data_IF_714581053259
#
_entry.id   IF_714581053259
#
_cell.length_a   1.000
_cell.length_b   1.000
_cell.length_c   1.000
_cell.angle_alpha   90.00
_cell.angle_beta   90.00
_cell.angle_gamma   90.00
#
_symmetry.space_group_name_H-M   'P 1'
#
loop_
_entity.id
_entity.type
_entity.pdbx_description
1 polymer ?
#
# COMPACT_ATOMS: atom_id res chain seq x y z
N UNK A 1 21.55 -35.96 -2.08
CA UNK A 1 21.69 -35.45 -0.76
C UNK A 1 20.60 -34.16 -0.67
N UNK A 2 21.77 -32.49 -1.60
CA UNK A 2 20.97 -32.02 -1.92
C UNK A 2 19.64 -32.06 -2.38
N UNK A 3 18.88 -32.75 -2.74
CA UNK A 3 17.46 -32.79 -3.41
C UNK A 3 16.99 -33.31 -2.93
N UNK A 4 16.48 -33.92 -1.94
CA UNK A 4 15.86 -34.53 -0.77
C UNK A 4 15.90 -33.42 0.10
N UNK A 5 16.39 -32.58 0.99
CA UNK A 5 16.86 -31.90 1.71
C UNK A 5 16.33 -30.36 1.19
N UNK A 6 16.15 -30.25 0.13
CA UNK A 6 15.24 -29.09 -0.76
C UNK A 6 13.56 -29.66 -0.83
N UNK A 7 13.50 -30.70 -1.14
CA UNK A 7 12.30 -31.43 -1.39
C UNK A 7 11.63 -31.27 0.38
N UNK A 8 12.50 -31.53 1.16
CA UNK A 8 11.55 -31.71 2.66
C UNK A 8 11.68 -30.02 3.28
N UNK A 9 12.28 -29.25 2.78
CA UNK A 9 11.99 -28.16 3.12
C UNK A 9 11.11 -27.12 2.47
N UNK A 10 10.70 -27.44 1.15
CA UNK A 10 9.59 -27.34 0.51
C UNK A 10 8.34 -27.66 1.27
N UNK A 11 7.96 -28.95 1.62
CA UNK A 11 6.65 -29.58 2.02
C UNK A 11 6.67 -28.90 3.24
N UNK A 12 7.53 -28.40 4.33
CA UNK A 12 7.75 -28.00 5.52
C UNK A 12 6.87 -26.17 5.02
N UNK A 13 7.58 -25.60 4.37
CA UNK A 13 7.24 -24.24 4.04
C UNK A 13 5.51 -24.11 3.41
N UNK A 14 5.60 -25.53 2.97
CA UNK A 14 3.90 -25.51 2.29
C UNK A 14 2.75 -25.72 3.08
N UNK A 15 3.34 -26.96 3.98
CA UNK A 15 2.58 -27.42 5.06
C UNK A 15 2.50 -25.64 6.31
N UNK A 16 3.24 -25.04 6.69
CA UNK A 16 3.25 -23.74 7.75
C UNK A 16 2.53 -23.06 6.52
N UNK A 17 2.80 -22.89 5.15
CA UNK A 17 1.33 -21.83 4.24
C UNK A 17 0.44 -22.13 4.33
N UNK A 18 -0.17 -23.71 4.30
CA UNK A 18 -1.35 -24.33 4.43
C UNK A 18 -2.06 -23.56 5.81
N UNK A 19 -1.63 -24.18 6.81
CA UNK A 19 -2.02 -23.64 8.13
C UNK A 19 -2.16 -21.40 8.31
N UNK A 20 -1.37 -20.82 8.00
CA UNK A 20 -1.66 -19.62 7.84
C UNK A 20 -2.78 -19.21 6.94
N UNK A 21 -3.16 -20.04 5.78
CA UNK A 21 -4.12 -19.76 5.07
C UNK A 21 -5.02 -19.96 5.61
N UNK A 22 -5.39 -20.97 6.41
CA UNK A 22 -6.38 -21.53 6.86
C UNK A 22 -6.83 -20.39 8.25
N UNK A 23 -6.01 -19.74 9.36
CA UNK A 23 -6.25 -19.19 9.79
C UNK A 23 -6.85 -17.78 9.59
N UNK A 24 -5.90 -17.42 8.13
CA UNK A 24 -6.49 -15.89 7.30
C UNK A 24 -7.72 -16.00 7.07
N UNK A 25 -8.54 -17.20 6.50
CA UNK A 25 -9.81 -17.26 6.09
C UNK A 25 -10.73 -17.50 7.42
N UNK A 26 -10.35 -18.10 7.87
CA UNK A 26 -11.36 -18.96 9.01
C UNK A 26 -11.41 -18.08 10.26
N UNK A 27 -10.29 -17.03 10.44
CA UNK A 27 -10.67 -16.53 12.08
C UNK A 27 -10.21 -14.98 11.90
N UNK A 28 -11.57 -14.32 11.53
CA UNK A 28 -11.32 -12.98 10.94
C UNK A 28 -10.55 -12.14 11.59
N UNK A 29 -10.53 -12.13 13.27
CA UNK A 29 -9.57 -11.00 13.92
C UNK A 29 -7.71 -11.56 13.84
N UNK A 30 -7.57 -12.90 14.25
CA UNK A 30 -6.20 -13.30 14.43
C UNK A 30 -6.10 -13.66 12.68
N UNK A 31 -6.59 -13.47 11.51
CA UNK A 31 -6.64 -13.69 10.15
C UNK A 31 -6.02 -12.36 9.90
N UNK A 32 -6.61 -11.04 9.83
CA UNK A 32 -5.99 -9.58 9.15
C UNK A 32 -4.64 -9.80 9.75
N UNK A 33 -3.88 -9.95 11.14
CA UNK A 33 -2.60 -9.82 11.18
C UNK A 33 -1.99 -11.14 10.70
N UNK A 34 -2.35 -12.56 10.71
CA UNK A 34 -1.45 -13.74 9.84
C UNK A 34 -1.23 -13.28 8.41
N UNK A 35 -2.38 -12.67 7.82
CA UNK A 35 -1.96 -12.12 6.51
C UNK A 35 -0.83 -11.44 6.00
N UNK A 36 0.20 -10.79 7.29
CA UNK A 36 1.24 -10.14 7.07
C UNK A 36 1.96 -10.75 6.78
N UNK A 37 1.91 -12.07 7.21
CA UNK A 37 3.19 -13.35 7.92
C UNK A 37 2.88 -14.31 6.45
N UNK A 38 1.83 -13.99 5.85
CA UNK A 38 1.57 -15.41 4.97
C UNK A 38 2.32 -15.21 3.45
N UNK A 39 2.77 -14.50 3.00
CA UNK A 39 4.10 -14.38 2.14
C UNK A 39 5.60 -14.93 2.54
N UNK A 40 5.64 -15.17 3.76
CA UNK A 40 6.51 -15.63 4.40
C UNK A 40 7.51 -16.70 3.85
N UNK A 41 6.88 -18.10 4.17
CA UNK A 41 7.24 -19.33 3.07
C UNK A 41 7.40 -18.99 1.69
N UNK A 42 6.82 -18.05 0.68
CA UNK A 42 7.60 -17.74 -0.45
C UNK A 42 8.63 -16.93 -0.43
N UNK A 43 8.68 -15.92 0.20
CA UNK A 43 9.48 -14.97 0.70
C UNK A 43 11.24 -15.82 0.69
N UNK A 44 11.31 -16.75 1.72
CA UNK A 44 11.75 -17.79 2.14
C UNK A 44 12.54 -18.63 0.97
N UNK A 45 11.07 -19.76 0.39
CA UNK A 45 12.00 -20.39 -0.89
C UNK A 45 12.28 -19.60 -2.04
N UNK A 46 12.18 -17.75 -2.48
CA UNK A 46 12.06 -17.80 -3.51
C UNK A 46 14.16 -16.85 -2.98
N UNK A 47 14.09 -16.25 -1.78
CA UNK A 47 15.24 -16.18 -1.44
C UNK A 47 16.66 -16.87 -0.87
N UNK A 48 16.59 -18.41 -0.75
CA UNK A 48 17.30 -18.71 -0.77
C UNK A 48 17.56 -20.23 -1.93
N UNK A 49 16.59 -20.32 -2.82
CA UNK A 49 16.39 -21.46 -3.98
C UNK A 49 16.29 -20.59 -5.33
N UNK A 50 16.51 -21.04 -6.25
CA UNK A 50 16.01 -20.68 -7.68
C UNK A 50 14.92 -20.77 -7.84
N UNK A 51 15.03 -19.49 -8.93
CA UNK A 51 13.47 -19.17 -9.61
C UNK A 51 12.71 -20.38 -9.91
N UNK A 52 13.42 -21.28 -10.69
CA UNK A 52 12.64 -22.25 -10.82
C UNK A 52 11.83 -23.32 -9.47
N UNK A 53 12.76 -23.32 -8.44
CA UNK A 53 12.37 -23.89 -7.23
C UNK A 53 11.14 -23.44 -6.36
N UNK A 54 11.16 -21.72 -6.51
CA UNK A 54 10.05 -21.11 -6.18
C UNK A 54 8.67 -20.81 -6.59
N UNK A 55 9.12 -20.86 -8.38
CA UNK A 55 7.51 -21.11 -9.19
C UNK A 55 7.34 -22.68 -8.82
N UNK A 56 7.97 -23.77 -8.71
CA UNK A 56 7.10 -24.59 -8.32
C UNK A 56 6.97 -24.83 -7.22
N UNK A 57 6.66 -24.75 -5.95
CA UNK A 57 6.52 -23.79 -4.34
C UNK A 57 4.94 -23.11 -4.87
N UNK A 58 5.11 -22.11 -5.74
CA UNK A 58 4.44 -21.58 -6.12
C UNK A 58 2.64 -22.44 -6.71
N UNK A 59 3.30 -22.92 -7.54
CA UNK A 59 2.13 -24.17 -8.01
C UNK A 59 1.71 -24.76 -6.97
N UNK A 60 2.45 -25.26 -6.22
CA UNK A 60 2.20 -26.56 -5.03
C UNK A 60 0.76 -25.72 -4.28
N UNK A 61 1.11 -24.14 -3.69
CA UNK A 61 0.84 -23.86 -3.18
C UNK A 61 -0.54 -23.26 -3.61
N UNK A 62 -0.76 -22.90 -4.76
CA UNK A 62 -2.45 -22.82 -5.58
C UNK A 62 -3.34 -23.54 -5.43
N UNK A 63 -1.96 -25.23 -5.71
CA UNK A 63 -2.71 -26.92 -5.57
C UNK A 63 -3.43 -26.87 -4.23
N UNK A 64 -2.62 -26.50 -2.70
CA UNK A 64 -3.08 -26.51 -1.75
C UNK A 64 -4.12 -25.58 -1.88
N UNK A 65 -3.93 -24.37 -1.95
CA UNK A 65 -5.03 -23.16 -1.76
C UNK A 65 -6.52 -23.88 -1.94
N UNK A 66 -7.08 -24.75 -3.09
CA UNK A 66 -8.28 -25.41 -3.54
C UNK A 66 -8.12 -26.13 -3.11
N UNK A 67 -7.13 -27.17 -2.03
CA UNK A 67 -8.02 -28.08 -1.35
C UNK A 67 -8.45 -27.32 0.48
N UNK A 68 -7.41 -26.53 0.53
CA UNK A 68 -7.82 -26.20 2.29
C UNK A 68 -8.79 -24.96 2.54
N UNK A 69 -9.02 -24.20 1.26
CA UNK A 69 -9.45 -22.67 1.96
C UNK A 69 -10.62 -22.07 0.96
N UNK A 70 -11.16 -23.26 0.41
CA UNK A 70 -12.29 -23.26 -0.66
C UNK A 70 -11.92 -21.79 -1.91
N UNK A 71 -12.94 -21.90 -3.06
CA UNK A 71 -12.26 -21.28 -3.97
C UNK A 71 -11.69 -19.49 -4.08
N UNK A 72 -12.33 -19.25 -2.58
CA UNK A 72 -11.76 -18.10 -2.17
C UNK A 72 -10.35 -17.76 -1.52
N UNK A 73 -9.53 -19.15 -1.45
CA UNK A 73 -8.39 -18.90 -0.79
C UNK A 73 -7.50 -18.98 -2.20
N UNK A 74 -7.87 -18.91 -3.31
CA UNK A 74 -6.96 -18.90 -4.20
C UNK A 74 -6.42 -17.55 -4.65
N UNK A 75 -7.14 -16.48 -5.03
CA UNK A 75 -7.01 -14.95 -5.41
C UNK A 75 -6.00 -14.73 -3.87
N UNK A 76 -6.40 -15.10 -2.88
CA UNK A 76 -5.35 -14.69 -2.09
C UNK A 76 -3.67 -15.40 -1.64
N UNK A 77 -3.78 -16.50 -2.21
CA UNK A 77 -2.69 -17.25 -2.51
C UNK A 77 -2.10 -16.66 -3.88
N UNK A 78 -2.54 -16.13 -5.01
CA UNK A 78 -2.04 -15.13 -5.77
C UNK A 78 -1.42 -14.31 -5.42
N UNK A 79 -2.30 -13.50 -4.73
CA UNK A 79 -1.83 -12.10 -4.15
C UNK A 79 -0.31 -12.10 -3.72
N UNK A 80 -0.69 -12.91 -2.36
CA UNK A 80 0.38 -12.45 -1.05
C UNK A 80 1.54 -13.71 -2.04
N UNK A 81 1.08 -15.00 -2.76
CA UNK A 81 2.36 -15.94 -2.83
C UNK A 81 3.28 -15.06 -4.34
N UNK A 82 2.55 -14.39 -5.33
CA UNK A 82 3.45 -13.98 -6.44
C UNK A 82 3.87 -12.31 -5.49
N UNK A 83 3.67 -11.27 -4.64
CA UNK A 83 4.37 -10.62 -4.06
C UNK A 83 5.53 -11.24 -2.98
N UNK A 84 5.40 -12.36 -2.39
CA UNK A 84 6.62 -12.95 -1.94
C UNK A 84 7.60 -13.70 -2.44
N UNK A 85 7.32 -13.81 -3.59
CA UNK A 85 8.27 -14.72 -4.95
C UNK A 85 9.07 -13.30 -5.36
N UNK A 86 8.42 -12.32 -5.36
CA UNK A 86 8.83 -11.21 -5.91
C UNK A 86 9.70 -10.30 -4.88
N UNK A 87 9.64 -10.30 -4.14
CA UNK A 87 10.25 -9.73 -2.42
C UNK A 87 11.22 -10.82 -2.54
N UNK A 88 11.14 -12.06 -2.14
CA UNK A 88 12.29 -12.88 -2.12
C UNK A 88 13.28 -13.11 -3.16
N UNK A 89 12.64 -12.70 -4.48
CA UNK A 89 13.65 -12.51 -5.35
C UNK A 89 14.89 -11.70 -5.78
N UNK A 90 14.20 -10.23 -5.28
CA UNK A 90 15.06 -8.83 -5.14
C UNK A 90 16.17 -9.84 -3.63
N UNK A 91 15.66 -9.84 -2.82
CA UNK A 91 15.98 -10.24 -1.32
C UNK A 91 17.38 -11.17 -2.24
N UNK A 92 17.23 -12.45 -2.73
CA UNK A 92 18.09 -12.82 -2.96
C UNK A 92 19.38 -12.36 -4.15
N UNK A 93 18.53 -11.51 -4.89
CA UNK A 93 19.82 -10.40 -5.47
C UNK A 93 20.15 -9.29 -4.87
N UNK A 94 20.27 -9.58 -3.15
CA UNK A 94 20.78 -8.61 -2.27
C UNK A 94 20.17 -7.02 -2.93
N UNK A 95 19.66 -6.82 -3.49
CA UNK A 95 18.72 -5.49 -3.64
C UNK A 95 18.50 -4.78 -2.67
N UNK A 96 18.73 -3.26 -2.55
CA UNK A 96 18.06 -2.60 -1.79
C UNK A 96 16.50 -2.46 -0.75
N UNK A 97 16.44 -2.00 0.03
CA UNK A 97 15.13 -1.81 1.09
C UNK A 97 14.23 -1.18 0.12
N UNK A 98 14.38 -0.02 -0.54
CA UNK A 98 13.76 1.02 -0.93
C UNK A 98 13.38 -0.12 -2.66
N UNK A 99 14.30 -0.50 -2.88
CA UNK A 99 14.08 -1.53 -4.51
C UNK A 99 13.07 -2.37 -4.15
N UNK A 100 13.20 -3.43 -3.27
CA UNK A 100 12.54 -4.20 -2.80
C UNK A 100 10.68 -4.35 -2.56
N UNK A 101 10.75 -2.99 -1.76
CA UNK A 101 9.82 -2.41 -0.99
C UNK A 101 9.05 -2.00 -2.58
N UNK A 102 9.29 -1.74 -3.40
CA UNK A 102 8.82 -0.61 -4.51
C UNK A 102 8.21 -1.87 -5.63
N UNK A 103 9.14 -2.67 -5.75
CA UNK A 103 8.92 -3.96 -6.43
C UNK A 103 7.63 -4.62 -5.39
N UNK A 104 7.79 -5.20 -4.53
CA UNK A 104 6.51 -5.91 -3.81
C UNK A 104 5.44 -5.18 -3.91
N UNK A 105 5.69 -3.91 -3.81
CA UNK A 105 3.98 -3.14 -3.76
C UNK A 105 3.55 -3.18 -5.57
N UNK A 106 4.44 -3.11 -6.36
CA UNK A 106 4.01 -3.25 -7.71
C UNK A 106 3.62 -4.50 -7.89
N UNK A 107 3.95 -5.62 -7.49
CA UNK A 107 3.57 -7.19 -7.92
C UNK A 107 2.71 -7.37 -7.01
N UNK A 108 2.03 -6.24 -5.81
CA UNK A 108 1.01 -6.56 -5.17
C UNK A 108 -0.49 -6.34 -5.97
N UNK A 109 0.18 -4.90 -6.46
CA UNK A 109 -0.79 -3.95 -7.42
C UNK A 109 -1.56 -4.90 -7.85
N UNK A 110 -0.42 -5.43 -9.05
CA UNK A 110 -0.45 -5.76 -10.27
C UNK A 110 -1.46 -7.37 -10.12
N UNK A 111 -1.30 -7.89 -9.33
CA UNK A 111 -1.67 -9.30 -8.57
C UNK A 111 -3.34 -8.83 -8.12
N UNK A 112 -3.46 -7.65 -7.69
CA UNK A 112 -4.86 -7.12 -7.20
C UNK A 112 -5.47 -6.80 -8.34
N UNK A 113 -4.46 -6.06 -9.22
CA UNK A 113 -5.41 -5.83 -10.28
C UNK A 113 -6.02 -6.87 -11.54
N UNK A 114 -4.93 -7.90 -11.57
CA UNK A 114 -5.36 -9.24 -12.13
C UNK A 114 -6.50 -10.06 -11.20
N UNK A 115 -6.14 -9.78 -10.12
CA UNK A 115 -7.52 -10.34 -9.72
C UNK A 115 -8.70 -9.57 -9.77
N UNK A 116 -8.67 -8.50 -9.59
CA UNK A 116 -10.20 -8.08 -10.14
C UNK A 116 -10.68 -7.82 -11.29
N UNK A 117 -9.60 -8.01 -12.48
CA UNK A 117 -10.32 -8.45 -13.66
C UNK A 117 -10.40 -9.94 -13.95
N UNK A 118 -9.81 -10.05 -13.50
CA UNK A 118 -10.84 -11.70 -13.07
C UNK A 118 -12.10 -11.81 -12.41
N UNK A 119 -12.22 -11.15 -11.78
CA UNK A 119 -13.67 -11.13 -11.03
C UNK A 119 -14.70 -10.75 -11.74
N UNK A 120 -14.37 -9.52 -12.39
CA UNK A 120 -15.37 -8.62 -13.00
C UNK A 120 -15.42 -9.63 -15.13
N UNK A 121 -14.92 -10.28 -15.28
CA UNK A 121 -14.73 -10.77 -16.07
C UNK A 121 -14.90 -12.36 -16.64
N UNK A 122 -14.66 -12.50 -15.36
CA UNK A 122 -15.34 -14.74 -15.34
C UNK A 122 -16.39 -14.71 -14.18
N UNK A 123 -16.17 -14.31 -13.01
CA UNK A 123 -17.55 -14.01 -12.13
C UNK A 123 -18.43 -13.09 -12.43
N UNK A 124 -18.64 -11.80 -12.83
CA UNK A 124 -19.76 -11.46 -13.41
C UNK A 124 -19.49 -10.52 -11.52
N UNK A 125 -18.41 -10.34 -10.74
CA UNK A 125 -18.34 -9.45 -9.78
C UNK A 125 -17.83 -8.69 -9.61
N UNK A 126 -18.40 -7.08 -9.58
CA UNK A 126 -17.88 -6.12 -9.59
C UNK A 126 -17.24 -5.36 -8.14
N UNK A 127 -16.76 -5.93 -7.11
CA UNK A 127 -16.82 -5.26 -5.79
C UNK A 127 -16.58 -4.38 -5.46
N UNK A 128 -15.93 -3.50 -6.93
CA UNK A 128 -15.92 -1.93 -6.48
C UNK A 128 -17.33 -1.50 -6.50
N UNK A 129 -18.52 -1.50 -7.53
CA UNK A 129 -19.67 -0.86 -7.90
C UNK A 129 -20.35 -1.39 -6.71
N UNK A 130 -20.33 -2.65 -5.88
CA UNK A 130 -21.12 -3.22 -5.32
C UNK A 130 -20.96 -2.48 -3.83
N UNK A 131 -19.57 -2.14 -3.83
CA UNK A 131 -18.88 -1.02 -1.91
C UNK A 131 -19.41 0.12 -2.60
N UNK A 132 -19.99 0.85 -3.53
CA UNK A 132 -20.11 2.15 -3.89
C UNK A 132 -21.52 1.93 -3.99
N UNK A 133 -22.35 1.15 -4.15
CA UNK A 133 -24.11 1.08 -4.20
C UNK A 133 -23.94 0.54 -2.59
N UNK A 134 -23.11 -0.14 -1.69
CA UNK A 134 -23.22 -0.21 0.02
C UNK A 134 -23.52 1.03 0.38
N UNK A 135 -22.67 1.68 -0.14
CA UNK A 135 -22.10 3.04 0.19
C UNK A 135 -23.43 3.84 0.51
N UNK A 136 -24.00 3.78 -1.06
CA UNK A 136 -25.13 4.94 -1.65
C UNK A 136 -26.78 4.30 -0.41
N UNK A 137 -26.54 2.83 -0.35
CA UNK A 137 -27.90 2.48 0.18
C UNK A 137 -27.64 2.83 1.63
N UNK A 138 -26.28 3.02 2.11
CA UNK A 138 -26.18 3.26 3.87
C UNK A 138 -26.75 4.38 3.97
N UNK A 139 -26.32 5.49 3.03
CA UNK A 139 -26.61 7.23 2.90
C UNK A 139 -28.02 6.84 2.86
N UNK A 140 -28.72 6.79 2.42
CA UNK A 140 -30.28 6.63 1.81
C UNK A 140 -31.08 6.34 2.82
N UNK A 141 -30.60 5.14 3.58
CA UNK A 141 -31.31 4.24 4.66
C UNK A 141 -31.35 5.50 6.26
N UNK A 142 -29.98 6.28 6.52
CA UNK A 142 -29.75 7.43 7.28
C UNK A 142 -30.37 8.12 6.68
N UNK A 143 -30.77 8.93 5.73
CA UNK A 143 -31.81 9.97 5.02
C UNK A 143 -33.29 9.64 5.62
N UNK A 144 -33.62 8.66 5.17
CA UNK A 144 -34.80 8.44 5.56
C UNK A 144 -34.95 8.00 7.18
N UNK A 145 -34.03 7.75 8.06
CA UNK A 145 -34.54 7.44 9.30
C UNK A 145 -34.41 8.75 10.20
N UNK A 146 -33.40 9.71 9.60
CA UNK A 146 -33.33 11.46 9.63
C UNK A 146 -34.72 12.08 9.47
N UNK A 147 -35.55 12.01 8.22
CA UNK A 147 -36.30 12.18 7.68
C UNK A 147 -37.53 12.10 8.68
N UNK A 148 -37.64 10.53 9.17
CA UNK A 148 -38.76 9.82 10.25
C UNK A 148 -38.70 10.87 11.12
N UNK A 149 -37.49 11.40 12.14
CA UNK A 149 -36.92 12.16 13.44
C UNK A 149 -37.52 14.06 13.18
N UNK A 150 -37.86 13.77 11.92
CA UNK A 150 -38.05 15.56 11.72
C UNK A 150 -36.56 15.95 11.60
N UNK A 151 -35.45 15.78 11.33
CA UNK A 151 -34.20 16.22 11.73
C UNK A 151 -33.72 15.28 10.22
N UNK A 152 -33.48 17.03 9.06
CA UNK A 152 -33.45 17.16 7.59
C UNK A 152 -32.91 17.70 7.40
N UNK A 153 -31.72 17.66 6.63
CA UNK A 153 -30.50 19.11 5.63
C UNK A 153 -30.00 18.63 4.69
N UNK A 154 -30.64 19.02 3.55
CA UNK A 154 -30.80 18.23 2.18
C UNK A 154 -28.96 18.00 2.00
N UNK A 155 -28.14 19.31 2.91
CA UNK A 155 -26.76 19.91 2.32
C UNK A 155 -26.03 19.27 2.85
N UNK A 156 -26.44 18.19 4.36
CA UNK A 156 -25.39 17.51 5.12
C UNK A 156 -25.41 15.75 3.79
N UNK A 157 -26.62 15.76 3.35
CA UNK A 157 -26.93 14.58 2.75
C UNK A 157 -25.75 14.20 0.60
N UNK A 158 -26.35 15.51 0.40
CA UNK A 158 -25.07 16.23 -0.92
C UNK A 158 -23.78 16.09 -0.34
N UNK A 159 -23.47 16.33 0.86
CA UNK A 159 -21.61 16.32 0.99
C UNK A 159 -21.34 14.76 0.90
N UNK A 160 -22.33 14.05 1.86
CA UNK A 160 -21.94 12.62 2.11
C UNK A 160 -21.90 12.04 0.25
N UNK A 161 -22.80 12.18 -0.60
CA UNK A 161 -23.37 11.65 -1.68
C UNK A 161 -21.78 11.94 -2.52
N UNK A 162 -21.43 13.76 -2.72
CA UNK A 162 -20.07 14.34 -3.44
C UNK A 162 -19.02 13.05 -2.57
N UNK A 163 -18.91 12.88 -1.24
CA UNK A 163 -17.20 12.07 -0.81
C UNK A 163 -18.01 10.78 -1.66
N UNK A 164 -19.38 10.59 -1.72
CA UNK A 164 -18.66 9.23 -2.56
C UNK A 164 -18.42 9.25 -3.98
N UNK A 165 -19.02 10.04 -4.40
CA UNK A 165 -18.31 10.65 -5.57
C UNK A 165 -17.13 10.48 -6.23
N UNK A 166 -16.41 11.55 -5.05
CA UNK A 166 -14.83 11.65 -4.81
C UNK A 166 -14.18 10.31 -4.58
N UNK A 167 -14.67 9.24 -3.73
CA UNK A 167 -14.33 7.68 -3.71
C UNK A 167 -14.03 7.10 -4.86
N UNK A 168 -15.28 7.15 -5.95
CA UNK A 168 -14.90 6.35 -6.79
C UNK A 168 -14.22 7.04 -7.71
N UNK A 169 -13.95 8.79 -8.19
CA UNK A 169 -12.57 9.12 -8.61
C UNK A 169 -11.54 8.76 -8.22
N UNK A 170 -11.11 8.64 -7.12
CA UNK A 170 -10.03 8.34 -6.52
C UNK A 170 -9.88 7.19 -6.51
N UNK A 171 -10.45 5.92 -7.41
CA UNK A 171 -10.55 4.34 -7.00
C UNK A 171 -9.16 4.06 -7.27
N UNK A 172 -8.32 4.38 -8.56
CA UNK A 172 -6.75 4.13 -8.85
C UNK A 172 -6.29 4.78 -7.65
N UNK A 173 -6.31 6.09 -7.23
CA UNK A 173 -5.56 6.13 -6.51
C UNK A 173 -5.62 5.53 -4.62
N UNK A 174 -6.21 5.09 -4.62
CA UNK A 174 -6.71 4.11 -3.05
C UNK A 174 -6.32 2.55 -3.23
N UNK A 175 -6.32 2.13 -4.78
CA UNK A 175 -5.83 0.54 -5.13
C UNK A 175 -3.95 0.96 -5.33
N UNK A 176 -3.33 2.50 -5.83
CA UNK A 176 -1.86 1.99 -5.41
C UNK A 176 -1.56 2.29 -4.23
N UNK A 177 -2.23 3.01 -3.29
CA UNK A 177 -1.99 3.88 -1.88
C UNK A 177 -1.87 2.45 -0.95
N UNK A 178 -3.28 1.72 -0.99
CA UNK A 178 -3.22 0.88 0.08
C UNK A 178 -2.23 -0.51 -0.42
N UNK A 179 -1.97 -1.29 -1.89
CA UNK A 179 -0.96 -1.78 -2.22
C UNK A 179 0.56 -1.52 -1.35
N UNK A 180 0.89 -0.08 -1.58
CA UNK A 180 2.24 0.44 -1.15
C UNK A 180 2.24 0.01 0.42
N UNK A 181 1.00 0.86 1.14
CA UNK A 181 0.91 0.23 2.42
C UNK A 181 0.72 -0.74 3.19
N UNK A 182 -0.13 -1.64 2.43
CA UNK A 182 0.07 -3.42 2.48
C UNK A 182 1.46 -3.61 2.75
N UNK A 183 2.49 -3.55 1.47
CA UNK A 183 3.48 -4.05 1.35
C UNK A 183 4.68 -3.39 2.17
N UNK A 184 4.44 -2.23 2.80
CA UNK A 184 4.95 -2.02 3.96
C UNK A 184 4.76 -2.39 5.32
N UNK A 185 3.73 -2.42 5.88
CA UNK A 185 3.34 -3.21 6.92
C UNK A 185 4.08 -4.86 6.83
N UNK A 186 3.41 -6.14 5.39
CA UNK A 186 3.80 -6.79 5.43
C UNK A 186 5.26 -6.80 5.48
N UNK A 187 6.22 -5.77 4.87
CA UNK A 187 7.72 -5.42 5.06
C UNK A 187 7.96 -5.71 6.38
N UNK A 188 7.28 -4.98 7.75
CA UNK A 188 7.99 -4.35 8.66
C UNK A 188 7.82 -5.70 9.79
N UNK A 189 6.72 -6.74 9.31
CA UNK A 189 6.28 -8.20 10.30
C UNK A 189 6.98 -8.70 9.73
N UNK A 190 7.25 -9.11 8.31
CA UNK A 190 8.20 -10.22 7.63
C UNK A 190 9.29 -10.36 7.60
N UNK A 191 10.14 -8.99 7.53
CA UNK A 191 11.58 -9.25 7.61
C UNK A 191 12.26 -9.40 9.22
N UNK A 192 11.52 -9.03 10.20
CA UNK A 192 12.27 -9.66 11.00
C UNK A 192 12.18 -11.20 11.51
N UNK A 193 11.06 -11.76 11.25
CA UNK A 193 10.54 -13.25 10.68
C UNK A 193 12.19 -14.09 9.57
N UNK A 194 11.96 -13.35 8.69
CA UNK A 194 13.24 -14.42 7.47
C UNK A 194 14.30 -13.95 8.18
N UNK A 195 14.75 -13.02 8.60
CA UNK A 195 16.47 -12.42 9.09
C UNK A 195 16.74 -13.75 10.36
N UNK A 196 15.90 -14.39 11.10
CA UNK A 196 16.44 -15.06 12.02
C UNK A 196 16.44 -16.65 11.34
N UNK A 197 15.64 -16.72 9.91
CA UNK A 197 16.40 -17.68 9.39
C UNK A 197 17.34 -17.70 8.59
N UNK A 198 18.35 -16.73 8.61
CA UNK A 198 19.00 -16.56 7.81
C UNK A 198 19.14 -15.66 6.65
N UNK A 199 17.58 -15.27 6.05
CA UNK A 199 18.16 -14.56 5.20
C UNK A 199 18.18 -13.11 5.09
N UNK A 200 19.49 -12.77 4.21
CA UNK A 200 20.10 -11.08 4.47
C UNK A 200 19.22 -10.48 3.89
N UNK A 201 19.05 -9.20 4.16
CA UNK A 201 18.04 -8.05 4.44
C UNK A 201 18.80 -6.93 4.37
N UNK A 202 19.15 -6.14 3.42
CA UNK A 202 19.55 -4.89 3.50
C UNK A 202 19.00 -3.72 4.54
N UNK A 203 19.93 -2.94 4.98
CA UNK A 203 19.38 -2.10 5.97
C UNK A 203 18.60 -0.96 5.41
N UNK A 204 17.48 -0.36 6.15
CA UNK A 204 16.99 0.96 5.58
C UNK A 204 17.95 2.14 5.27
N UNK A 205 17.71 3.06 5.03
CA UNK A 205 18.03 4.44 5.31
C UNK A 205 16.99 4.74 6.32
N UNK A 206 16.98 5.99 7.56
CA UNK A 206 15.92 5.99 8.78
C UNK A 206 15.18 6.80 7.93
N UNK A 207 13.74 7.27 7.97
CA UNK A 207 12.61 7.92 7.55
C UNK A 207 12.73 9.24 7.23
N UNK A 208 13.69 9.62 8.05
CA UNK A 208 14.44 11.07 8.04
C UNK A 208 15.54 11.55 7.35
N UNK A 209 15.55 10.44 6.09
CA UNK A 209 16.57 10.78 5.12
C UNK A 209 15.72 10.40 3.60
N UNK A 210 14.74 10.05 4.02
CA UNK A 210 13.98 10.21 2.25
C UNK A 210 14.09 11.27 1.66
N UNK A 211 14.38 11.29 0.88
CA UNK A 211 13.86 12.01 -0.18
C UNK A 211 13.63 12.10 -1.83
N UNK A 212 12.78 12.89 -1.98
CA UNK A 212 12.18 12.34 -3.17
C UNK A 212 13.01 12.85 -4.56
N UNK A 213 13.25 13.06 -5.91
CA UNK A 213 13.97 13.91 -6.72
C UNK A 213 13.31 14.83 -6.85
N UNK A 214 13.45 16.01 -7.49
CA UNK A 214 13.39 17.15 -7.54
C UNK A 214 12.31 17.23 -8.75
N UNK A 215 12.26 16.22 -9.78
CA UNK A 215 11.14 15.69 -10.66
C UNK A 215 9.96 15.58 -10.40
N UNK A 216 9.38 15.33 -9.43
CA UNK A 216 8.37 14.87 -8.68
C UNK A 216 7.60 15.79 -8.40
N UNK A 217 8.65 16.98 -8.00
CA UNK A 217 7.95 18.36 -7.58
C UNK A 217 7.29 19.11 -8.92
N UNK A 218 8.28 18.99 -10.07
CA UNK A 218 7.97 19.28 -11.23
C UNK A 218 6.79 18.82 -11.73
N UNK A 219 6.36 17.39 -12.14
CA UNK A 219 5.24 16.49 -11.77
C UNK A 219 4.22 17.17 -10.85
N UNK A 220 4.46 17.50 -9.94
CA UNK A 220 3.30 18.04 -9.55
C UNK A 220 2.44 19.23 -9.65
N UNK A 221 3.86 20.08 -9.74
CA UNK A 221 3.40 21.26 -10.28
C UNK A 221 2.58 21.84 -11.93
N UNK A 222 3.17 20.70 -12.80
CA UNK A 222 2.21 20.49 -14.18
C UNK A 222 1.17 19.93 -13.55
N UNK A 223 0.96 18.60 -13.24
CA UNK A 223 -0.37 18.24 -12.88
C UNK A 223 -1.88 19.63 -11.80
N UNK A 224 -0.97 20.55 -11.23
CA UNK A 224 -1.97 21.47 -10.96
C UNK A 224 -2.28 22.36 -11.69
N UNK A 225 -1.46 23.28 -12.51
CA UNK A 225 -1.61 23.58 -13.73
C UNK A 225 -2.21 23.48 -14.62
N UNK A 226 -2.03 22.46 -15.12
CA UNK A 226 -2.95 21.27 -16.21
C UNK A 226 -4.36 21.19 -15.67
N UNK A 227 -4.59 21.32 -14.08
CA UNK A 227 -6.20 20.89 -13.69
C UNK A 227 -6.73 22.24 -13.75
N UNK A 228 -6.26 23.17 -13.90
CA UNK A 228 -6.31 24.86 -13.36
C UNK A 228 -6.88 24.93 -15.30
N UNK A 229 -5.90 24.81 -15.62
CA UNK A 229 -6.27 25.26 -17.75
C UNK A 229 -7.07 24.77 -18.38
N UNK A 230 -6.98 23.23 -18.11
CA UNK A 230 -7.65 22.18 -19.05
C UNK A 230 -9.16 22.39 -18.58
N UNK A 231 -9.55 22.43 -17.12
CA UNK A 231 -10.91 22.20 -16.91
C UNK A 231 -11.24 21.33 -17.43
N UNK A 232 -10.63 19.60 -17.10
CA UNK A 232 -11.19 19.05 -18.30
C UNK A 232 -13.37 17.82 -17.40
N UNK A 233 -13.80 18.28 -18.31
CA UNK A 233 -15.27 18.00 -18.14
C UNK A 233 -14.94 16.50 -17.18
N UNK A 234 -16.02 16.26 -15.89
CA UNK A 234 -16.05 15.58 -14.88
C UNK A 234 -16.30 14.38 -15.21
N UNK A 235 -16.01 13.44 -14.79
CA UNK A 235 -16.35 12.00 -15.38
C UNK A 235 -15.56 11.31 -16.87
N UNK A 236 -14.63 12.65 -17.21
CA UNK A 236 -14.06 12.18 -18.53
C UNK A 236 -12.79 11.45 -18.54
N UNK A 237 -12.54 10.76 -18.84
CA UNK A 237 -11.15 9.74 -18.87
C UNK A 237 -9.93 10.95 -18.75
N UNK A 238 -9.72 12.28 -19.06
CA UNK A 238 -8.72 12.91 -18.62
C UNK A 238 -8.94 14.11 -17.63
N UNK A 239 -10.07 14.14 -17.00
CA UNK A 239 -10.76 14.51 -15.59
C UNK A 239 -10.24 13.19 -14.76
N UNK A 240 -10.54 12.02 -15.14
CA UNK A 240 -10.05 10.88 -13.91
C UNK A 240 -8.44 10.62 -13.61
N UNK A 241 -7.61 10.72 -14.72
CA UNK A 241 -6.26 10.75 -14.92
C UNK A 241 -5.44 11.75 -13.86
N UNK A 242 -6.00 13.36 -14.72
CA UNK A 242 -5.63 14.48 -13.79
C UNK A 242 -5.58 13.92 -12.03
N UNK A 243 -6.82 13.99 -11.94
CA UNK A 243 -7.21 13.81 -10.28
C UNK A 243 -6.46 13.24 -9.89
N UNK A 244 -6.07 11.26 -10.28
CA UNK A 244 -5.82 10.89 -9.73
C UNK A 244 -4.11 11.00 -9.39
N UNK A 245 -3.35 11.34 -10.64
CA UNK A 245 -2.33 11.47 -11.19
C UNK A 245 -1.78 12.63 -9.85
N UNK A 246 -2.72 13.94 -9.99
CA UNK A 246 -2.39 15.28 -8.61
C UNK A 246 -2.22 14.34 -7.23
N UNK A 247 -3.34 13.39 -6.60
CA UNK A 247 -3.59 13.09 -5.30
C UNK A 247 -2.42 12.11 -5.46
N UNK A 248 -1.65 11.21 -6.24
CA UNK A 248 -0.40 10.24 -6.40
C UNK A 248 0.69 11.42 -5.80
N UNK A 249 0.69 12.46 -6.30
CA UNK A 249 1.64 13.68 -6.39
C UNK A 249 1.80 14.09 -4.95
N UNK A 250 0.57 14.54 -4.84
CA UNK A 250 0.18 15.34 -3.23
C UNK A 250 0.48 14.38 -2.36
N UNK A 251 0.51 13.03 -2.15
CA UNK A 251 1.13 12.15 -1.71
C UNK A 251 2.48 12.36 -1.05
N UNK A 252 2.92 11.97 -2.20
CA UNK A 252 4.81 12.24 -2.10
C UNK A 252 5.14 13.41 -1.54
N UNK A 253 4.34 15.08 -1.98
CA UNK A 253 4.83 15.95 -0.98
C UNK A 253 4.57 15.79 0.30
N UNK A 254 3.40 15.19 0.83
CA UNK A 254 3.32 15.33 2.29
C UNK A 254 3.99 13.90 3.15
N UNK A 255 4.47 13.12 1.81
CA UNK A 255 5.55 12.14 3.12
C UNK A 255 7.12 12.98 3.00
N UNK A 256 7.09 13.53 2.09
CA UNK A 256 8.44 14.31 1.28
C UNK A 256 8.41 15.11 3.45
N UNK A 257 7.57 16.28 3.11
CA UNK A 257 6.94 16.83 4.18
C UNK A 257 6.70 16.23 5.75
N UNK A 258 6.77 15.22 6.20
CA UNK A 258 7.01 15.00 7.32
C UNK A 258 8.19 13.89 7.55
N UNK A 259 8.94 13.64 6.64
CA UNK A 259 10.82 13.31 6.30
C UNK A 259 11.63 14.92 6.42
N UNK A 260 10.81 15.84 6.37
CA UNK A 260 11.63 17.02 6.88
C UNK A 260 11.04 17.44 8.24
N UNK A 261 10.21 17.31 8.76
CA UNK A 261 9.83 17.27 10.01
C UNK A 261 10.57 16.23 10.87
N UNK A 262 10.68 15.16 10.50
CA UNK A 262 11.79 14.24 11.21
C UNK A 262 12.97 14.51 11.14
N UNK A 263 13.69 15.29 9.85
CA UNK A 263 15.21 15.33 9.77
C UNK A 263 15.29 16.20 10.31
N UNK A 264 14.32 17.53 10.74
CA UNK A 264 14.62 19.13 11.40
C UNK A 264 14.51 18.20 13.26
N UNK A 265 13.98 17.57 13.74
CA UNK A 265 13.34 17.26 14.77
C UNK A 265 14.89 17.03 15.10
N UNK A 266 15.57 15.89 14.17
CA UNK A 266 16.49 14.81 14.45
C UNK A 266 17.72 16.09 15.16
N UNK A 267 18.25 16.87 13.78
CA UNK A 267 18.98 17.66 13.48
C UNK A 267 19.01 19.28 14.87
N UNK A 268 17.76 19.20 15.24
CA UNK A 268 17.74 20.00 16.25
C UNK A 268 18.10 19.46 17.56
N UNK A 269 18.07 17.89 17.68
CA UNK A 269 18.16 16.68 19.49
C UNK A 269 16.71 17.58 19.93
N UNK A 270 15.55 17.61 18.88
CA UNK A 270 14.49 17.63 19.84
C UNK A 270 13.81 16.34 20.14
N UNK A 271 13.44 16.15 21.04
CA UNK A 271 12.51 14.69 21.45
C UNK A 271 11.65 14.22 20.34
N UNK A 272 12.08 12.70 20.10
CA UNK A 272 11.00 11.53 19.18
C UNK A 272 10.06 11.79 19.08
N UNK A 273 9.31 12.51 20.53
CA UNK A 273 7.60 12.43 20.22
C UNK A 273 7.61 13.91 19.68
N UNK A 274 8.05 14.68 19.15
CA UNK A 274 7.70 16.03 18.83
C UNK A 274 7.33 15.49 17.43
N UNK A 275 8.15 15.38 16.14
CA UNK A 275 7.72 14.46 14.89
C UNK A 275 6.77 13.43 14.83
N UNK A 276 7.07 13.06 15.92
CA UNK A 276 5.37 11.87 16.16
C UNK A 276 4.31 12.61 16.37
N UNK A 277 4.29 13.46 17.30
CA UNK A 277 2.62 13.72 17.50
C UNK A 277 2.20 14.57 16.65
N UNK A 278 3.31 15.57 15.76
CA UNK A 278 3.34 16.00 14.67
C UNK A 278 2.81 15.72 13.14
N UNK A 279 2.73 14.02 13.41
CA UNK A 279 2.19 13.28 12.26
C UNK A 279 0.78 12.29 12.67
N UNK A 280 0.79 12.39 14.25
CA UNK A 280 -0.52 11.61 14.78
C UNK A 280 -1.71 13.25 14.27
N UNK A 281 -0.87 14.42 15.04
CA UNK A 281 -2.21 15.61 14.72
C UNK A 281 -2.29 15.90 13.76
N UNK A 282 -1.65 15.71 12.49
CA UNK A 282 -1.77 16.19 11.23
C UNK A 282 -2.38 14.74 10.40
N UNK A 283 -2.73 13.73 10.56
CA UNK A 283 -3.62 12.59 10.27
C UNK A 283 -4.91 12.98 11.06
N UNK A 284 -5.34 13.80 12.32
CA UNK A 284 -6.28 14.08 13.05
C UNK A 284 -6.96 15.17 12.02
N UNK A 285 -6.47 16.07 12.00
CA UNK A 285 -6.65 17.49 11.39
C UNK A 285 -6.16 17.71 9.81
N UNK A 286 -6.68 17.63 8.78
CA UNK A 286 -6.77 17.74 7.56
C UNK A 286 -6.22 18.96 7.04
N UNK A 287 -6.23 20.11 7.88
CA UNK A 287 -5.85 21.64 7.65
C UNK A 287 -4.26 21.15 8.02
N UNK A 288 -3.83 20.24 8.96
CA UNK A 288 -2.24 20.35 8.57
C UNK A 288 -1.32 19.51 8.06
N UNK A 289 -2.36 18.65 7.12
CA UNK A 289 -1.40 18.26 5.93
C UNK A 289 -1.37 18.96 5.04
N UNK A 290 -2.09 20.14 4.72
CA UNK A 290 -1.78 21.44 3.56
C UNK A 290 -0.90 21.74 4.40
N UNK A 291 -0.39 22.20 5.44
CA UNK A 291 0.95 22.67 6.16
C UNK A 291 1.63 22.07 5.47
N UNK A 292 1.95 20.08 6.19
CA UNK A 292 2.85 19.49 6.08
C UNK A 292 3.13 19.46 4.67
N UNK A 293 2.35 19.70 3.18
CA UNK A 293 2.61 19.57 1.74
C UNK A 293 3.58 20.77 1.25
N UNK A 294 2.86 21.92 1.93
CA UNK A 294 4.10 23.09 1.80
C UNK A 294 5.12 23.04 2.48
N UNK A 295 5.28 22.13 3.34
CA UNK A 295 7.04 22.31 3.69
C UNK A 295 7.92 21.07 2.64
N UNK A 296 7.06 19.94 2.37
CA UNK A 296 7.43 18.92 1.13
C UNK A 296 8.10 20.00 -0.04
N UNK A 297 6.70 20.38 -0.57
CA UNK A 297 7.42 21.11 -1.38
C UNK A 297 8.35 22.07 -1.35
N UNK A 298 8.56 23.12 -0.24
CA UNK A 298 9.60 23.80 0.19
C UNK A 298 11.02 23.43 -0.05
N UNK A 299 10.88 21.86 0.67
CA UNK A 299 12.03 20.83 1.06
C UNK A 299 12.72 20.67 -0.41
N UNK A 300 11.73 20.12 -1.62
CA UNK A 300 12.29 19.85 -2.55
C UNK A 300 12.75 21.07 -3.94
N UNK A 301 11.86 22.01 -3.51
CA UNK A 301 11.81 23.34 -4.34
C UNK A 301 13.51 24.18 -4.01
N UNK A 302 13.69 23.93 -2.52
CA UNK A 302 14.47 25.08 -2.08
C UNK A 302 15.74 24.39 -1.66
N UNK A 303 15.71 23.32 -1.39
CA UNK A 303 16.88 22.60 -0.79
C UNK A 303 16.80 22.73 0.70
N UNK A 304 15.98 22.21 1.39
CA UNK A 304 16.07 22.93 2.86
C UNK A 304 16.69 22.41 3.83
N UNK A 305 16.87 20.76 3.67
CA UNK A 305 17.94 19.88 4.11
C UNK A 305 19.63 20.52 4.05
N UNK A 306 19.72 20.60 2.87
CA UNK A 306 21.12 21.11 2.22
C UNK A 306 21.57 22.35 2.76
N UNK A 307 20.67 23.66 2.90
CA UNK A 307 20.63 24.18 3.54
C UNK A 307 20.85 24.53 5.41
N UNK A 308 20.23 23.56 5.72
CA UNK A 308 20.61 23.47 7.26
C UNK A 308 21.98 22.85 7.50
N UNK A 309 22.39 22.21 6.28
CA UNK A 309 23.76 21.31 6.92
C UNK A 309 25.06 22.17 6.69
N UNK A 310 24.50 22.83 5.87
CA UNK A 310 25.32 24.48 5.00
C UNK A 310 25.82 25.51 6.12
N UNK A 311 25.39 25.52 7.16
CA UNK A 311 24.82 26.72 8.06
C UNK A 311 25.36 25.83 9.44
N UNK A 312 25.76 25.03 9.98
CA UNK A 312 26.77 23.72 10.54
C UNK A 312 28.33 23.96 10.68
N UNK A 313 28.49 24.17 9.18
CA UNK A 313 30.38 24.80 9.33
C UNK A 313 30.58 25.70 9.34
#
# INVERSE_FOLDING_TARGET
MKNVHKLTEGAVFLAIFAVLLMITIYVPVIGAVVNFVLPVPFMMIAAKHARKDALLFFVAAVLISFITGTIFAVPVTLLFGLTGLVIGDFLREKKGRLETYIAGSLAFLLATLGIYAISVLFMDINFVEESILLMKESIAMAQDMMAAMGQGGDELFEQLDAGVEMIQTLIPTLLIMSSFLTVFFLQLIAFPIIKRFGVEVSKSKPFRELSFPKSILWYYLLAIIASLLLQPEEGSYWFLALVNLTYILQIFMVIQGFSLIFYFSYKKGLPKAFPIIALVLSLLLPILLYIVRLLGIIDLGFGLRQRVESRDV
#
